data_IF_798339622988
#
_entry.id   IF_798339622988
#
_cell.length_a   1.000
_cell.length_b   1.000
_cell.length_c   1.000
_cell.angle_alpha   90.00
_cell.angle_beta   90.00
_cell.angle_gamma   90.00
#
_symmetry.space_group_name_H-M   'P 1'
#
loop_
_entity.id
_entity.type
_entity.pdbx_description
1 polymer ?
#
# COMPACT_ATOMS: atom_id res chain seq x y z
N UNK A 1 0.84 34.77 -15.70
CA UNK A 1 1.41 33.13 -15.42
C UNK A 1 0.93 33.05 -14.16
N UNK A 2 1.03 33.34 -13.37
CA UNK A 2 0.80 33.30 -11.61
C UNK A 2 -0.47 32.53 -11.36
N UNK A 3 -1.49 33.37 -12.23
CA UNK A 3 -2.86 33.04 -12.06
C UNK A 3 -2.97 31.58 -12.31
N UNK A 4 -2.27 31.19 -13.81
CA UNK A 4 -2.58 29.75 -14.03
C UNK A 4 -1.90 28.52 -12.93
N UNK A 5 -0.93 28.99 -12.47
CA UNK A 5 0.05 28.08 -11.17
C UNK A 5 -1.24 27.90 -10.13
N UNK A 6 -1.48 29.01 -9.74
CA UNK A 6 -2.07 28.80 -8.51
C UNK A 6 -3.34 28.02 -8.97
N UNK A 7 -4.23 28.15 -10.07
CA UNK A 7 -5.40 27.43 -10.14
C UNK A 7 -4.82 25.43 -10.29
N UNK A 8 -3.64 25.26 -11.11
CA UNK A 8 -3.12 24.21 -10.95
C UNK A 8 -2.88 23.54 -9.48
N UNK A 9 -2.46 24.56 -8.58
CA UNK A 9 -2.06 24.13 -7.26
C UNK A 9 -3.12 23.28 -6.28
N UNK A 10 -4.16 24.43 -6.52
CA UNK A 10 -5.37 24.37 -5.75
C UNK A 10 -6.23 22.94 -6.26
N UNK A 11 -6.22 23.28 -7.74
CA UNK A 11 -7.20 21.71 -8.54
C UNK A 11 -6.12 20.44 -7.75
N UNK A 12 -5.36 20.28 -7.81
CA UNK A 12 -4.16 19.71 -7.03
C UNK A 12 -4.42 18.97 -5.63
N UNK A 13 -4.18 19.84 -5.06
CA UNK A 13 -4.79 19.91 -3.94
C UNK A 13 -6.35 19.72 -3.27
N UNK A 14 -7.00 20.40 -4.47
CA UNK A 14 -8.67 19.51 -3.69
C UNK A 14 -8.97 17.95 -4.65
N UNK A 15 -8.27 17.57 -5.44
CA UNK A 15 -8.03 16.09 -5.44
C UNK A 15 -7.18 15.38 -4.77
N UNK A 16 -6.63 15.87 -4.19
CA UNK A 16 -5.85 14.86 -3.20
C UNK A 16 -6.50 15.19 -1.76
N UNK A 17 -7.44 16.22 -1.35
CA UNK A 17 -8.65 16.35 -0.51
C UNK A 17 -9.75 15.81 -0.47
N UNK A 18 -10.30 15.08 -2.00
CA UNK A 18 -11.45 14.15 -2.03
C UNK A 18 -10.55 12.65 -2.10
N UNK A 19 -9.45 12.93 -2.49
CA UNK A 19 -9.16 11.11 -2.12
C UNK A 19 -8.97 10.65 -0.67
N UNK A 20 -8.10 11.69 0.21
CA UNK A 20 -8.60 11.81 1.65
C UNK A 20 -9.77 11.37 2.21
N UNK A 21 -10.96 12.51 1.84
CA UNK A 21 -12.22 11.90 1.78
C UNK A 21 -12.69 11.18 2.24
N UNK A 22 -12.61 10.21 0.42
CA UNK A 22 -13.15 8.99 0.16
C UNK A 22 -12.80 8.30 1.13
N UNK A 23 -11.21 7.67 1.11
CA UNK A 23 -10.17 7.21 2.12
C UNK A 23 -10.92 6.55 3.46
N UNK A 24 -11.40 7.78 3.93
CA UNK A 24 -11.43 7.98 5.52
C UNK A 24 -13.43 7.51 5.43
N UNK A 25 -14.35 7.58 4.78
CA UNK A 25 -15.43 7.16 4.27
C UNK A 25 -15.38 5.24 3.87
N UNK A 26 -14.60 5.07 3.26
CA UNK A 26 -14.44 3.79 3.25
C UNK A 26 -13.74 2.93 4.39
N UNK A 27 -12.72 3.28 5.12
CA UNK A 27 -12.27 3.01 5.99
C UNK A 27 -13.56 2.99 7.40
N UNK A 28 -14.43 4.12 7.49
CA UNK A 28 -15.28 3.78 8.38
C UNK A 28 -16.64 2.79 8.43
N UNK A 29 -16.86 2.57 6.73
CA UNK A 29 -17.89 1.66 6.53
C UNK A 29 -17.43 0.50 6.11
N UNK A 30 -15.87 0.01 6.44
CA UNK A 30 -14.77 -1.34 7.09
C UNK A 30 -15.04 -1.32 8.11
N UNK A 31 -15.21 -0.27 9.61
CA UNK A 31 -14.86 -0.26 10.57
C UNK A 31 -16.74 -0.73 11.17
N UNK A 32 -17.47 -0.02 10.56
CA UNK A 32 -19.09 -0.79 10.53
C UNK A 32 -19.61 -1.78 10.38
N UNK A 33 -19.00 -2.32 9.61
CA UNK A 33 -19.62 -3.60 8.90
C UNK A 33 -19.99 -3.57 8.51
N UNK A 34 -20.51 -2.07 7.65
CA UNK A 34 -21.17 -2.11 6.21
C UNK A 34 -20.95 -2.52 4.90
N UNK A 35 -19.55 -3.17 5.12
CA UNK A 35 -18.29 -3.03 4.21
C UNK A 35 -18.35 -5.03 3.75
N UNK A 36 -18.85 -5.37 2.49
CA UNK A 36 -19.20 -6.76 1.95
C UNK A 36 -17.77 -6.63 0.93
N UNK A 37 -16.90 -7.95 1.45
CA UNK A 37 -15.62 -8.47 0.37
C UNK A 37 -16.37 -9.16 -0.82
N UNK A 38 -16.24 -8.85 -2.21
CA UNK A 38 -16.76 -9.70 -3.16
C UNK A 38 -15.49 -10.65 -3.34
N UNK A 39 -15.07 -11.36 -2.67
CA UNK A 39 -14.46 -12.65 -2.62
C UNK A 39 -14.89 -13.81 -3.64
N UNK A 40 -13.12 -13.59 -4.94
CA UNK A 40 -13.83 -14.72 -5.64
C UNK A 40 -12.06 -16.05 -5.65
N UNK A 41 -12.21 -17.15 -5.87
CA UNK A 41 -11.12 -17.76 -6.18
C UNK A 41 -9.69 -17.09 -7.16
N UNK A 42 -8.28 -16.37 -6.92
CA UNK A 42 -7.89 -15.54 -7.49
C UNK A 42 -6.67 -16.18 -7.48
N UNK A 43 -5.66 -16.02 -8.62
CA UNK A 43 -4.54 -15.93 -8.93
C UNK A 43 -3.62 -14.91 -8.43
N UNK A 44 -3.08 -14.60 -6.89
CA UNK A 44 -2.66 -13.58 -6.30
C UNK A 44 -1.22 -13.30 -6.56
N UNK A 45 -0.57 -14.51 -6.95
CA UNK A 45 0.59 -14.46 -8.37
C UNK A 45 0.87 -13.23 -9.31
N UNK A 46 -0.12 -13.65 -9.74
CA UNK A 46 -0.14 -12.88 -11.37
C UNK A 46 -0.97 -11.48 -10.92
N UNK A 47 -1.60 -11.23 -9.84
CA UNK A 47 -2.24 -10.07 -9.70
C UNK A 47 -0.98 -9.45 -8.79
N UNK A 48 -0.31 -9.97 -8.17
CA UNK A 48 1.26 -9.23 -7.88
C UNK A 48 2.07 -8.75 -8.50
N UNK A 49 2.14 -9.58 -9.41
CA UNK A 49 3.39 -9.50 -10.40
C UNK A 49 3.21 -8.09 -11.80
N UNK A 50 1.92 -8.18 -11.77
CA UNK A 50 1.16 -7.05 -12.55
C UNK A 50 1.17 -6.12 -11.85
N UNK A 51 0.89 -5.53 -10.54
CA UNK A 51 0.95 -4.66 -10.07
C UNK A 51 2.57 -4.03 -9.61
N UNK A 52 3.52 -5.11 -9.34
CA UNK A 52 4.94 -4.61 -9.35
C UNK A 52 5.51 -4.28 -10.16
N UNK A 53 5.30 -4.83 -11.22
CA UNK A 53 5.33 -4.27 -12.59
C UNK A 53 5.33 -3.08 -13.37
N UNK A 54 3.96 -2.50 -13.29
CA UNK A 54 3.43 -1.41 -13.28
C UNK A 54 4.00 -0.61 -12.16
N UNK A 55 3.82 -0.54 -11.33
CA UNK A 55 4.21 0.41 -10.60
C UNK A 55 5.61 0.66 -10.00
N UNK A 56 6.57 -0.37 -10.58
CA UNK A 56 7.97 -0.25 -10.93
C UNK A 56 8.27 0.83 -12.14
N UNK A 57 7.77 0.44 -13.15
CA UNK A 57 8.33 1.32 -14.31
C UNK A 57 7.22 2.80 -13.95
N UNK A 58 6.58 2.67 -13.04
CA UNK A 58 6.47 4.70 -12.45
C UNK A 58 7.91 5.11 -11.50
N UNK A 59 7.91 4.11 -10.56
CA UNK A 59 9.12 4.61 -9.40
C UNK A 59 10.28 4.82 -10.74
N UNK A 60 10.77 3.89 -11.59
CA UNK A 60 11.68 3.71 -11.94
C UNK A 60 11.98 5.93 -12.71
N UNK A 61 10.98 6.08 -13.20
CA UNK A 61 10.83 7.93 -13.43
C UNK A 61 11.05 8.73 -12.42
N UNK A 62 10.47 7.99 -11.22
CA UNK A 62 10.91 8.59 -9.76
C UNK A 62 12.32 8.78 -9.56
N UNK A 63 13.50 8.03 -9.96
CA UNK A 63 15.18 7.51 -9.85
C UNK A 63 14.88 6.39 -8.62
N UNK A 64 13.75 5.34 -8.36
CA UNK A 64 13.87 4.77 -7.28
C UNK A 64 13.32 3.06 -7.99
N UNK A 65 15.01 2.11 -7.47
CA UNK A 65 14.62 0.74 -8.17
C UNK A 65 13.66 -0.12 -7.43
N UNK A 66 12.36 -0.58 -8.20
CA UNK A 66 12.00 -1.77 -7.53
C UNK A 66 12.25 -3.11 -7.87
N UNK A 67 13.05 -3.69 -7.11
CA UNK A 67 13.49 -4.91 -7.07
C UNK A 67 12.46 -6.62 -6.71
N UNK A 68 12.41 -7.34 -7.95
CA UNK A 68 11.49 -8.46 -7.76
C UNK A 68 11.92 -9.53 -8.36
N UNK A 69 12.26 -10.54 -8.13
CA UNK A 69 13.35 -11.71 -9.00
C UNK A 69 12.29 -12.54 -9.56
N UNK A 70 11.30 -12.17 -9.44
CA UNK A 70 10.08 -13.63 -10.16
C UNK A 70 9.59 -14.45 -8.66
N UNK A 71 9.22 -15.32 -8.55
CA UNK A 71 8.46 -15.99 -7.76
C UNK A 71 8.46 -17.75 -8.57
N UNK A 72 9.71 -18.53 -7.93
CA UNK A 72 9.82 -20.19 -8.87
C UNK A 72 8.90 -20.92 -7.82
N UNK A 73 8.09 -20.44 -7.12
CA UNK A 73 7.18 -21.40 -6.51
C UNK A 73 6.16 -21.72 -6.65
N UNK A 74 5.61 -22.62 -6.32
CA UNK A 74 3.74 -22.89 -6.40
C UNK A 74 2.87 -21.82 -5.89
N UNK A 75 2.47 -20.67 -5.94
CA UNK A 75 1.69 -20.37 -5.15
C UNK A 75 0.47 -20.48 -5.68
N UNK A 76 -0.31 -20.58 -4.70
CA UNK A 76 -2.07 -21.42 -4.60
C UNK A 76 -2.81 -20.42 -4.98
N UNK A 77 -3.65 -20.66 -5.52
CA UNK A 77 -4.90 -19.93 -5.83
C UNK A 77 -5.62 -19.56 -4.26
N UNK A 78 -6.07 -18.48 -4.19
CA UNK A 78 -6.83 -17.87 -2.87
C UNK A 78 -8.04 -16.90 -2.84
N UNK A 79 -8.97 -17.41 -1.74
CA UNK A 79 -10.31 -16.78 -1.97
C UNK A 79 -9.82 -15.48 -1.57
N UNK A 80 -9.83 -14.52 -2.46
CA UNK A 80 -10.07 -13.07 -1.74
C UNK A 80 -10.93 -11.76 -3.10
N UNK A 81 -10.68 -11.02 -2.33
CA UNK A 81 -11.41 -9.86 -3.30
C UNK A 81 -9.93 -9.05 -3.80
N UNK A 82 -10.03 -9.09 -5.08
CA UNK A 82 -8.55 -9.22 -5.88
C UNK A 82 -8.61 -7.44 -5.75
N UNK A 83 -9.69 -6.46 -5.94
CA UNK A 83 -9.64 -5.21 -6.22
C UNK A 83 -8.82 -4.67 -4.44
N UNK A 84 -9.69 -4.89 -3.78
CA UNK A 84 -8.89 -5.00 -2.16
C UNK A 84 -7.97 -5.52 -2.26
N UNK A 85 -7.46 -6.05 -2.39
CA UNK A 85 -6.02 -7.02 -2.32
C UNK A 85 -4.79 -5.87 -3.53
N UNK A 86 -5.06 -5.45 -4.66
CA UNK A 86 -4.14 -4.50 -5.25
C UNK A 86 -4.19 -3.20 -4.63
N UNK A 87 -5.22 -3.14 -4.32
CA UNK A 87 -5.29 -1.52 -3.16
C UNK A 87 -4.59 -1.65 -2.08
N UNK A 88 -4.08 -2.75 -1.11
CA UNK A 88 -3.07 -2.90 -0.63
C UNK A 88 -1.83 -3.30 -0.96
N UNK A 89 -1.77 -3.91 -1.85
CA UNK A 89 0.19 -4.00 -2.47
C UNK A 89 0.13 -2.42 -3.32
N UNK A 90 -0.94 -1.49 -3.80
CA UNK A 90 -0.43 -0.08 -4.14
C UNK A 90 0.11 0.75 -2.58
N UNK A 91 -0.87 0.79 -1.92
CA UNK A 91 -0.74 1.27 -0.69
C UNK A 91 0.61 1.20 0.16
N UNK A 92 0.59 -0.33 0.11
CA UNK A 92 1.98 -0.01 0.75
C UNK A 92 3.41 0.02 0.04
N UNK A 93 3.08 -0.18 -1.81
CA UNK A 93 4.57 0.11 -2.32
C UNK A 93 4.88 1.94 -2.25
N UNK A 94 3.34 2.80 -2.36
CA UNK A 94 3.20 4.06 -2.62
C UNK A 94 4.11 4.40 -1.03
N UNK A 95 3.44 3.91 0.21
CA UNK A 95 4.43 4.14 1.49
C UNK A 95 5.68 3.77 0.94
N UNK A 96 6.25 2.62 0.67
CA UNK A 96 7.22 2.37 0.91
C UNK A 96 8.52 3.36 -0.34
N UNK A 97 7.57 3.70 -1.25
CA UNK A 97 8.04 4.81 -2.14
C UNK A 97 8.40 6.10 -1.46
N UNK A 98 7.51 6.84 -0.37
CA UNK A 98 7.37 8.08 0.37
C UNK A 98 8.41 8.28 1.12
N UNK A 99 8.36 6.87 2.03
CA UNK A 99 8.96 6.86 2.96
C UNK A 99 10.64 6.34 3.46
N UNK A 100 10.61 5.76 2.09
CA UNK A 100 12.15 4.77 1.78
C UNK A 100 13.07 5.05 0.89
N UNK A 101 11.94 6.15 -0.04
CA UNK A 101 12.33 7.00 -1.23
C UNK A 101 13.86 7.60 -1.37
N UNK A 102 14.35 7.58 -0.15
CA UNK A 102 15.98 7.97 0.20
C UNK A 102 16.67 6.90 -0.11
N UNK A 103 16.47 5.63 -0.28
CA UNK A 103 17.13 4.65 -0.07
C UNK A 103 16.91 4.15 -1.73
N UNK A 104 16.33 4.57 -2.05
CA UNK A 104 16.37 4.52 -4.27
C UNK A 104 16.10 2.91 -4.48
N UNK A 105 15.80 2.47 -3.72
CA UNK A 105 15.34 0.99 -3.68
C UNK A 105 14.25 0.32 -2.68
N UNK A 106 13.48 -0.69 -3.32
CA UNK A 106 12.46 -1.17 -2.87
C UNK A 106 12.96 -2.88 -3.39
N UNK A 107 12.88 -3.93 -2.45
CA UNK A 107 12.54 -5.57 -2.47
C UNK A 107 11.05 -5.46 -2.33
N UNK A 108 10.60 -6.23 -3.25
CA UNK A 108 9.55 -7.11 -3.10
C UNK A 108 9.60 -8.70 -3.40
N UNK A 109 9.11 -9.21 -2.87
CA UNK A 109 8.76 -10.75 -2.78
C UNK A 109 7.23 -11.34 -2.46
N UNK A 110 7.21 -12.14 -2.82
CA UNK A 110 5.48 -13.43 -2.63
C UNK A 110 6.24 -14.96 -2.51
N UNK A 111 5.84 -15.52 -0.92
CA UNK A 111 6.40 -16.84 -1.47
C UNK A 111 4.85 -17.84 -0.74
N UNK A 112 5.15 -18.83 -0.81
CA UNK A 112 4.27 -19.57 0.01
C UNK A 112 4.57 -20.67 1.13
N UNK A 113 4.48 -19.83 2.64
CA UNK A 113 4.81 -19.91 3.43
C UNK A 113 3.73 -21.14 4.27
N UNK A 114 3.86 -22.24 4.74
CA UNK A 114 2.65 -23.04 5.46
C UNK A 114 1.40 -22.94 4.58
N UNK A 115 0.89 -22.62 5.23
CA UNK A 115 -1.08 -22.22 4.96
C UNK A 115 -1.18 -20.74 4.68
N UNK A 116 -0.22 -20.18 4.47
CA UNK A 116 -0.13 -18.47 4.10
C UNK A 116 0.22 -18.34 3.00
N UNK A 117 -0.05 -17.70 1.80
CA UNK A 117 0.81 -16.66 0.60
C UNK A 117 1.30 -15.44 1.85
N UNK A 118 2.46 -15.33 1.38
CA UNK A 118 2.93 -14.10 2.48
C UNK A 118 4.29 -13.41 1.42
N UNK A 119 3.76 -12.09 1.43
CA UNK A 119 3.85 -11.04 0.42
C UNK A 119 4.91 -10.07 1.18
N UNK A 120 6.29 -9.91 0.77
CA UNK A 120 7.37 -8.80 1.76
C UNK A 120 7.35 -7.73 0.75
N UNK A 121 7.76 -6.05 1.28
CA UNK A 121 7.58 -5.44 0.37
C UNK A 121 8.46 -4.66 1.43
N UNK A 122 9.70 -4.05 1.13
CA UNK A 122 11.19 -3.35 2.13
C UNK A 122 11.81 -2.58 1.54
N UNK A 123 11.53 -1.41 1.80
CA UNK A 123 12.14 -0.08 1.39
C UNK A 123 13.41 -0.42 2.18
N UNK A 124 14.37 0.97 2.42
CA UNK A 124 15.86 1.48 2.29
C UNK A 124 15.95 2.79 2.66
N UNK A 125 14.81 3.26 3.47
CA UNK A 125 14.90 4.80 3.89
C UNK A 125 15.12 4.44 5.21
N UNK A 126 15.04 5.69 6.11
CA UNK A 126 15.43 5.89 7.58
C UNK A 126 14.82 4.49 8.86
N UNK A 127 13.75 3.94 8.30
CA UNK A 127 12.94 3.10 9.22
C UNK A 127 12.24 4.08 10.00
N UNK A 128 11.02 3.13 10.54
CA UNK A 128 10.71 3.45 11.54
C UNK A 128 11.37 3.24 13.18
N UNK A 129 11.22 4.04 13.88
CA UNK A 129 11.12 3.63 15.08
C UNK A 129 10.48 3.31 15.86
N UNK A 130 11.19 1.96 16.91
CA UNK A 130 10.65 1.11 17.51
C UNK A 130 9.01 0.88 17.95
N UNK A 131 9.46 3.00 19.08
CA UNK A 131 8.25 3.87 19.92
C UNK A 131 7.09 3.95 19.13
N UNK A 132 7.54 4.22 17.43
CA UNK A 132 6.25 4.28 16.66
C UNK A 132 5.76 3.30 16.11
N UNK A 133 6.09 1.88 15.75
CA UNK A 133 6.01 0.77 15.48
C UNK A 133 4.09 0.30 15.77
N UNK A 134 4.02 0.72 17.24
CA UNK A 134 2.58 0.00 17.42
C UNK A 134 1.44 1.31 16.90
N UNK A 135 1.78 2.28 16.92
CA UNK A 135 1.31 3.59 16.41
C UNK A 135 0.91 3.73 14.49
N UNK A 136 1.74 3.38 14.18
CA UNK A 136 2.15 3.71 12.46
C UNK A 136 0.88 2.55 11.71
N UNK A 137 0.13 2.26 12.45
CA UNK A 137 -1.16 1.50 11.67
C UNK A 137 -2.88 2.25 12.02
N UNK A 138 -2.05 2.88 13.00
CA UNK A 138 -3.84 3.79 13.27
C UNK A 138 -3.64 4.94 12.84
N UNK A 139 -4.81 4.79 12.30
CA UNK A 139 -5.75 6.20 11.27
C UNK A 139 -4.57 7.96 11.74
N UNK A 140 -4.88 8.43 11.21
CA UNK A 140 -3.92 9.61 11.30
C UNK A 140 -2.68 9.88 11.72
N UNK A 141 -2.55 8.66 11.80
CA UNK A 141 -0.94 8.89 12.22
C UNK A 141 0.08 8.89 11.31
N UNK A 142 1.09 9.87 11.18
CA UNK A 142 2.38 10.20 10.05
C UNK A 142 3.63 9.91 10.90
N UNK A 143 3.93 9.92 12.24
CA UNK A 143 5.22 9.51 12.83
C UNK A 143 5.66 10.91 12.54
N UNK A 144 7.56 10.71 12.80
CA UNK A 144 8.15 11.52 12.51
C UNK A 144 8.29 12.07 10.77
N UNK A 145 7.66 11.21 9.84
CA UNK A 145 7.99 11.58 8.64
C UNK A 145 7.24 12.98 8.52
N UNK A 146 7.87 13.78 7.52
CA UNK A 146 7.37 14.61 6.79
C UNK A 146 6.72 14.12 5.64
N UNK A 147 7.07 13.61 4.89
CA UNK A 147 6.00 12.84 4.43
C UNK A 147 4.58 13.16 3.92
N UNK A 148 4.27 13.91 2.65
CA UNK A 148 2.48 13.91 2.69
C UNK A 148 2.03 12.17 2.50
N UNK A 149 0.91 12.67 3.09
CA UNK A 149 -0.21 11.32 2.96
C UNK A 149 -1.19 11.69 3.84
N UNK A 150 -2.20 10.79 3.86
CA UNK A 150 -3.70 10.82 4.65
C UNK A 150 -3.24 10.58 5.89
N UNK A 151 -2.44 9.47 6.15
CA UNK A 151 -2.12 8.61 7.21
C UNK A 151 -3.16 7.74 7.43
N UNK A 152 -3.62 7.16 6.67
CA UNK A 152 -4.92 6.33 6.72
C UNK A 152 -4.65 5.27 5.82
N UNK A 153 -3.54 5.13 5.28
CA UNK A 153 -3.45 4.27 3.89
C UNK A 153 -2.86 2.73 4.78
N UNK A 154 -1.65 2.84 5.42
CA UNK A 154 -1.66 1.69 6.86
C UNK A 154 -2.90 1.10 7.28
N UNK A 155 -3.52 2.20 7.64
CA UNK A 155 -4.84 1.43 8.67
C UNK A 155 -6.41 1.18 7.56
N UNK A 156 -6.15 1.44 6.57
CA UNK A 156 -7.64 0.62 5.51
C UNK A 156 -6.32 -0.65 4.91
N UNK A 157 -5.63 -0.68 4.65
CA UNK A 157 -4.51 -2.28 4.61
C UNK A 157 -4.62 -3.03 5.64
N UNK A 158 -4.52 -2.79 6.93
CA UNK A 158 -4.75 -3.52 7.96
C UNK A 158 -6.39 -4.03 8.25
N UNK A 159 -7.12 -3.24 8.01
CA UNK A 159 -8.61 -3.68 7.62
C UNK A 159 -8.61 -4.21 6.73
N UNK A 160 -8.37 -4.42 5.23
CA UNK A 160 -8.70 -4.71 4.55
C UNK A 160 -7.93 -6.54 4.44
N UNK A 161 -7.21 -6.72 4.89
CA UNK A 161 -6.03 -8.08 5.11
C UNK A 161 -6.76 -8.75 6.59
N UNK A 162 -7.07 -8.00 7.30
CA UNK A 162 -8.05 -8.68 8.46
C UNK A 162 -9.01 -9.28 8.38
N UNK A 163 -10.27 -8.63 7.15
CA UNK A 163 -11.37 -8.86 6.77
C UNK A 163 -11.19 -10.24 5.36
N UNK A 164 -9.84 -10.60 5.37
CA UNK A 164 -9.28 -11.38 4.56
C UNK A 164 -8.90 -12.42 5.38
N UNK A 165 -9.01 -12.60 6.81
CA UNK A 165 -8.37 -13.74 7.98
C UNK A 165 -6.89 -13.58 7.65
N UNK A 166 -6.08 -12.69 7.06
CA UNK A 166 -4.54 -11.99 7.05
C UNK A 166 -4.14 -11.61 8.28
N UNK A 167 -2.73 -10.98 8.54
CA UNK A 167 -2.32 -10.19 9.19
C UNK A 167 -1.28 -9.40 8.58
N UNK A 168 -1.56 -7.80 8.90
CA UNK A 168 -0.26 -7.19 8.36
C UNK A 168 0.83 -7.15 9.74
N UNK A 169 2.16 -7.10 9.63
CA UNK A 169 2.97 -6.97 9.86
C UNK A 169 4.21 -5.76 9.42
N UNK A 170 4.56 -4.60 10.34
CA UNK A 170 5.75 -4.15 9.60
C UNK A 170 6.73 -4.11 10.84
N UNK A 171 8.11 -4.55 10.50
CA UNK A 171 9.63 -4.47 10.97
C UNK A 171 10.79 -3.92 10.57
#
# INVERSE_FOLDING_TARGET
AETRRGVVIIAREAKRLTGMVEELLEFTRMQDGRFTLHVETADILAEFEDTVFMYGNRLKQEGICLHYDGCEEDIPEIPCDVARMRQVFLNILDNAAKHGGEGKRIDASIAHEDRFVVIRIRDYGPGIPEEELPRVKLKFYKGSSKARGSGIGLAVCEEIVTMHGGTLTLE
#
